data_IF_564408648435
#
_entry.id   IF_564408648435
#
_cell.length_a   1.000
_cell.length_b   1.000
_cell.length_c   1.000
_cell.angle_alpha   90.00
_cell.angle_beta   90.00
_cell.angle_gamma   90.00
#
_symmetry.space_group_name_H-M   'P 1'
#
loop_
_entity.id
_entity.type
_entity.pdbx_description
1 polymer ?
#
# COMPACT_ATOMS: atom_id res chain seq x y z
N UNK A 1 33.25 -53.78 49.87
CA UNK A 1 31.97 -54.88 49.44
C UNK A 1 30.52 -53.11 50.02
N UNK A 2 29.54 -53.72 48.93
CA UNK A 2 28.60 -52.78 49.00
C UNK A 2 28.46 -51.81 49.06
N UNK A 3 27.56 -50.63 48.43
CA UNK A 3 26.02 -51.10 47.69
C UNK A 3 25.58 -50.21 46.64
N UNK A 4 26.30 -50.40 45.30
CA UNK A 4 25.13 -50.31 44.30
C UNK A 4 23.71 -49.49 44.71
N UNK A 5 23.50 -48.20 44.48
CA UNK A 5 22.32 -47.46 44.69
C UNK A 5 21.82 -45.77 44.56
N UNK A 6 22.31 -45.35 43.13
CA UNK A 6 22.01 -44.53 43.08
C UNK A 6 22.20 -44.29 41.14
N UNK A 7 21.90 -45.33 40.59
CA UNK A 7 21.65 -45.11 39.72
C UNK A 7 20.27 -44.38 39.32
N UNK A 8 20.30 -43.67 38.33
CA UNK A 8 19.02 -42.48 37.76
C UNK A 8 18.48 -41.51 38.58
N UNK A 9 18.55 -40.54 38.08
CA UNK A 9 18.05 -39.32 37.14
C UNK A 9 18.55 -38.04 36.75
N UNK A 10 19.53 -37.36 37.16
CA UNK A 10 20.16 -36.25 36.47
C UNK A 10 21.31 -36.16 35.22
N UNK A 11 21.06 -37.45 34.18
CA UNK A 11 22.02 -37.27 33.16
C UNK A 11 21.10 -37.43 31.78
N UNK A 12 20.24 -37.16 31.22
CA UNK A 12 19.57 -36.96 30.60
C UNK A 12 18.64 -36.06 29.96
N UNK A 13 19.55 -34.27 29.73
CA UNK A 13 18.69 -33.27 29.41
C UNK A 13 19.99 -32.67 28.38
N UNK A 14 20.66 -33.24 27.48
CA UNK A 14 21.05 -32.90 26.53
C UNK A 14 20.55 -33.11 25.33
N UNK A 15 20.28 -32.40 24.59
CA UNK A 15 19.89 -32.63 23.18
C UNK A 15 18.43 -32.91 22.79
N UNK A 16 17.73 -31.89 22.35
CA UNK A 16 16.87 -31.67 21.56
C UNK A 16 16.30 -29.77 21.22
N UNK A 17 16.98 -29.33 20.13
CA UNK A 17 16.89 -28.73 18.97
C UNK A 17 15.62 -27.62 19.68
N UNK A 18 15.78 -26.47 19.38
CA UNK A 18 14.89 -25.15 19.36
C UNK A 18 14.15 -25.42 17.93
N UNK A 19 12.89 -26.18 18.10
CA UNK A 19 12.31 -25.44 16.86
C UNK A 19 11.80 -24.19 16.88
N UNK A 20 12.20 -23.93 16.38
CA UNK A 20 11.76 -21.95 15.96
C UNK A 20 10.40 -22.55 15.02
N UNK A 21 9.53 -22.75 15.08
CA UNK A 21 8.34 -22.72 14.61
C UNK A 21 8.39 -21.31 14.06
N UNK A 22 8.19 -20.99 12.81
CA UNK A 22 8.58 -19.96 11.59
C UNK A 22 6.86 -20.29 11.51
N UNK A 23 6.32 -19.23 12.03
CA UNK A 23 4.92 -19.21 11.84
C UNK A 23 5.21 -18.80 10.74
N UNK A 24 4.57 -19.32 9.65
CA UNK A 24 4.51 -18.68 7.89
C UNK A 24 3.25 -17.89 8.68
N UNK A 25 3.29 -16.43 8.09
CA UNK A 25 2.50 -15.45 8.36
C UNK A 25 1.18 -15.74 7.47
N UNK A 26 -0.28 -16.42 7.83
CA UNK A 26 -0.95 -16.67 6.85
C UNK A 26 -1.89 -15.08 6.43
N UNK A 27 -0.98 -14.04 5.42
CA UNK A 27 -2.18 -13.24 4.67
C UNK A 27 -2.92 -12.21 5.81
N UNK A 28 -2.28 -11.47 6.86
CA UNK A 28 -3.37 -10.61 7.71
C UNK A 28 -3.77 -9.66 6.71
N UNK A 29 -3.42 -9.31 5.27
CA UNK A 29 -4.20 -8.18 4.47
C UNK A 29 -6.05 -7.94 4.34
N UNK A 30 -6.65 -9.60 4.57
CA UNK A 30 -8.10 -9.53 4.13
C UNK A 30 -8.70 -9.13 5.15
N UNK A 31 -8.12 -8.90 6.80
CA UNK A 31 -9.28 -9.04 8.32
C UNK A 31 -9.32 -6.78 7.75
N UNK A 32 -8.33 -6.74 7.77
CA UNK A 32 -8.04 -4.75 7.84
C UNK A 32 -8.63 -4.59 6.59
N UNK A 33 -9.43 -4.85 5.29
CA UNK A 33 -10.03 -4.71 4.27
C UNK A 33 -11.25 -4.88 4.20
N UNK A 34 -12.05 -5.73 4.82
CA UNK A 34 -12.97 -6.25 5.36
C UNK A 34 -13.84 -5.05 5.98
N UNK A 35 -13.35 -4.19 6.66
CA UNK A 35 -14.05 -3.01 7.72
C UNK A 35 -13.14 -1.75 7.08
N UNK A 36 -12.79 -1.43 5.71
CA UNK A 36 -12.06 -0.06 5.64
C UNK A 36 -13.12 0.52 4.23
N UNK A 37 -13.63 1.62 5.02
CA UNK A 37 -14.74 2.64 4.05
C UNK A 37 -13.90 3.54 3.19
N UNK A 38 -14.83 3.95 2.22
CA UNK A 38 -14.13 4.71 1.34
C UNK A 38 -13.21 3.84 0.00
N UNK A 39 -12.52 5.30 -0.57
CA UNK A 39 -11.94 5.44 -1.46
C UNK A 39 -9.92 5.08 -0.96
N UNK A 40 -9.74 5.30 -0.12
CA UNK A 40 -8.73 5.20 0.44
C UNK A 40 -8.13 3.94 1.29
N UNK A 41 -8.86 2.52 0.68
CA UNK A 41 -8.93 1.52 1.26
C UNK A 41 -7.67 0.51 0.17
N UNK A 42 -7.27 -0.85 1.02
CA UNK A 42 -6.61 -1.82 0.14
C UNK A 42 -7.16 -2.29 -1.01
N UNK A 43 -6.76 -2.40 -1.78
CA UNK A 43 -7.08 -2.66 -3.39
C UNK A 43 -7.76 -1.84 -4.09
N UNK A 44 -7.26 -0.58 -3.56
CA UNK A 44 -7.96 0.74 -4.54
C UNK A 44 -9.94 0.40 -4.91
N UNK A 45 -10.23 0.28 -3.65
CA UNK A 45 -11.52 -0.23 -4.74
C UNK A 45 -12.24 1.26 -5.61
N UNK A 46 -11.88 2.64 -5.83
CA UNK A 46 -12.46 3.74 -5.91
C UNK A 46 -11.02 3.79 -7.90
N UNK A 47 -10.39 2.57 -7.49
CA UNK A 47 -9.58 3.23 -9.03
C UNK A 47 -8.43 4.54 -9.02
N UNK A 48 -8.26 4.77 -7.97
CA UNK A 48 -7.79 6.30 -7.47
C UNK A 48 -6.18 6.36 -8.32
N UNK A 49 -6.30 7.39 -9.12
CA UNK A 49 -4.79 7.72 -9.07
C UNK A 49 -4.21 8.63 -8.46
N UNK A 50 -2.78 8.64 -8.20
CA UNK A 50 -1.83 9.56 -7.53
C UNK A 50 -2.04 10.94 -8.65
N UNK A 51 -2.11 12.22 -7.90
CA UNK A 51 -1.33 13.35 -8.15
C UNK A 51 -0.26 14.15 -7.37
N UNK A 52 0.86 14.44 -7.95
CA UNK A 52 0.77 14.09 -9.79
C UNK A 52 1.22 12.45 -9.76
N UNK A 53 1.40 12.30 -11.49
CA UNK A 53 1.73 11.06 -11.62
C UNK A 53 3.37 10.80 -11.04
N UNK A 54 3.52 9.36 -10.45
CA UNK A 54 4.66 9.70 -10.28
C UNK A 54 5.65 8.27 -11.53
N UNK A 55 6.56 8.55 -11.29
CA UNK A 55 7.62 7.40 -12.06
C UNK A 55 7.46 5.95 -11.76
N UNK A 56 7.08 5.91 -10.80
CA UNK A 56 7.50 4.16 -9.76
C UNK A 56 6.33 3.77 -9.37
N UNK A 57 4.96 4.97 -10.22
CA UNK A 57 4.09 3.86 -10.15
C UNK A 57 3.31 3.42 -10.87
N UNK A 58 3.10 2.13 -10.90
CA UNK A 58 2.68 1.09 -11.77
C UNK A 58 1.44 0.93 -12.77
N UNK A 59 1.18 1.41 -14.32
CA UNK A 59 0.30 1.87 -14.79
C UNK A 59 -0.58 0.23 -15.04
N UNK A 60 -2.11 0.46 -14.23
CA UNK A 60 -2.88 -0.53 -14.80
C UNK A 60 -3.45 -0.91 -16.03
N UNK A 61 -3.47 -2.06 -15.73
CA UNK A 61 -4.03 -2.72 -17.54
C UNK A 61 -5.18 -1.92 -18.37
N UNK A 62 -6.06 -2.10 -16.94
CA UNK A 62 -7.47 -1.14 -17.11
C UNK A 62 -7.80 -0.10 -16.71
N UNK A 63 -6.56 1.40 -16.95
CA UNK A 63 -6.84 2.22 -16.15
C UNK A 63 -7.54 3.11 -16.84
N UNK A 64 -8.57 3.89 -15.71
CA UNK A 64 -9.40 4.56 -16.28
C UNK A 64 -9.37 5.61 -16.98
N UNK A 65 -9.95 6.32 -18.05
CA UNK A 65 -9.81 7.20 -18.96
C UNK A 65 -9.13 8.28 -18.07
N UNK A 66 -9.62 9.16 -17.15
CA UNK A 66 -9.31 10.06 -16.52
C UNK A 66 -8.26 10.11 -16.13
N UNK A 67 -7.92 9.01 -15.34
CA UNK A 67 -6.21 8.76 -15.21
C UNK A 67 -5.20 8.60 -16.17
N UNK A 68 -5.46 8.16 -17.16
CA UNK A 68 -4.80 8.29 -18.61
C UNK A 68 -4.87 9.50 -18.79
N UNK A 69 -5.79 10.40 -19.26
CA UNK A 69 -5.73 11.80 -19.86
C UNK A 69 -4.67 12.72 -18.93
N UNK A 70 -4.85 12.34 -17.18
CA UNK A 70 -3.73 12.57 -16.58
C UNK A 70 -2.20 12.78 -16.92
N UNK A 71 -1.97 11.57 -16.74
CA UNK A 71 -0.81 10.43 -17.36
C UNK A 71 0.40 11.55 -19.04
N UNK A 72 -1.18 11.72 -19.45
CA UNK A 72 -0.65 12.01 -21.05
C UNK A 72 -0.66 13.16 -20.67
N UNK A 73 -1.13 13.90 -19.73
CA UNK A 73 -1.02 15.64 -19.75
C UNK A 73 -0.13 16.37 -19.64
N UNK A 74 0.33 15.32 -18.05
CA UNK A 74 1.08 16.02 -17.24
C UNK A 74 2.36 14.99 -17.00
N UNK A 75 3.55 15.79 -16.78
CA UNK A 75 4.99 14.35 -16.72
C UNK A 75 5.22 14.64 -15.26
N UNK A 76 5.17 12.86 -14.96
CA UNK A 76 5.61 12.56 -13.76
C UNK A 76 6.45 13.24 -12.73
N UNK A 77 6.37 13.30 -11.77
CA UNK A 77 7.17 13.76 -10.83
C UNK A 77 8.24 12.58 -10.42
N UNK A 78 9.74 12.45 -9.88
CA UNK A 78 10.62 12.04 -9.59
C UNK A 78 10.95 12.12 -8.33
N UNK A 79 10.14 12.75 -7.83
CA UNK A 79 10.61 13.14 -6.54
C UNK A 79 8.91 12.50 -5.40
N UNK A 80 9.33 12.55 -4.17
CA UNK A 80 7.74 12.25 -3.56
C UNK A 80 6.80 13.43 -2.90
N UNK A 81 5.42 13.04 -2.99
CA UNK A 81 4.84 14.59 -2.35
C UNK A 81 5.00 14.62 -1.03
N UNK A 82 6.36 15.73 -0.53
CA UNK A 82 6.28 16.21 0.68
C UNK A 82 7.93 16.14 0.89
N UNK A 83 8.48 16.34 -0.44
CA UNK A 83 9.84 17.00 -0.11
C UNK A 83 10.00 17.73 -0.29
N UNK A 84 9.36 18.40 0.23
CA UNK A 84 9.31 20.62 0.13
C UNK A 84 9.15 21.13 -1.24
N UNK A 85 8.98 21.01 -2.18
CA UNK A 85 8.52 21.62 -3.55
C UNK A 85 7.12 22.02 -4.47
N UNK A 86 6.61 23.25 -4.24
CA UNK A 86 6.08 23.49 -4.82
C UNK A 86 5.47 22.81 -6.15
N UNK A 87 4.93 21.70 -6.53
CA UNK A 87 4.48 21.10 -8.01
C UNK A 87 3.63 21.58 -8.16
N UNK A 88 4.17 22.23 -9.45
CA UNK A 88 3.07 22.92 -10.47
C UNK A 88 2.59 22.20 -11.27
N UNK A 89 2.99 20.99 -11.37
CA UNK A 89 2.72 19.34 -11.74
C UNK A 89 1.26 18.97 -10.79
N UNK A 90 1.30 19.11 -9.50
CA UNK A 90 0.18 19.05 -9.04
C UNK A 90 -0.82 19.45 -9.27
N UNK A 91 -0.76 21.19 -8.93
CA UNK A 91 -1.75 21.96 -9.49
C UNK A 91 -2.65 21.64 -10.77
N UNK A 92 -1.86 21.40 -11.93
CA UNK A 92 -2.06 21.13 -13.42
C UNK A 92 -2.99 19.48 -13.60
N UNK A 93 -2.31 18.36 -12.15
CA UNK A 93 -2.70 17.05 -12.61
C UNK A 93 -3.76 16.98 -11.87
N UNK A 94 -4.36 18.08 -10.75
CA UNK A 94 -5.67 18.93 -9.71
C UNK A 94 -6.72 19.22 -10.78
N UNK A 95 -6.34 20.24 -11.96
CA UNK A 95 -7.13 20.83 -13.14
C UNK A 95 -7.51 19.81 -13.87
N UNK A 96 -6.42 18.79 -14.56
CA UNK A 96 -7.15 17.93 -15.65
C UNK A 96 -7.86 16.72 -14.63
N UNK A 97 -7.53 16.47 -13.52
CA UNK A 97 -8.38 15.21 -12.94
C UNK A 97 -10.16 16.15 -13.08
N UNK A 98 -10.12 17.31 -12.16
CA UNK A 98 -11.40 18.11 -12.38
C UNK A 98 -12.06 18.19 -14.04
N UNK A 99 -11.39 18.78 -14.59
CA UNK A 99 -11.69 18.64 -16.34
C UNK A 99 -12.26 17.42 -16.70
N UNK A 100 -11.59 16.39 -16.17
CA UNK A 100 -11.61 14.86 -17.29
C UNK A 100 -12.73 14.70 -16.13
N UNK A 101 -13.59 15.09 -15.46
CA UNK A 101 -15.01 14.73 -14.27
C UNK A 101 -14.65 13.92 -13.35
N UNK A 102 -13.48 13.94 -12.88
CA UNK A 102 -12.86 12.83 -11.82
C UNK A 102 -13.13 13.92 -10.61
N UNK A 103 -13.60 13.10 -8.99
CA UNK A 103 -13.35 13.91 -8.08
C UNK A 103 -11.90 13.99 -7.59
N UNK A 104 -11.22 15.50 -6.93
CA UNK A 104 -10.05 15.02 -5.91
C UNK A 104 -10.63 14.74 -4.50
N UNK A 105 -9.58 13.85 -4.23
CA UNK A 105 -9.61 13.27 -3.21
C UNK A 105 -8.43 13.50 -1.79
N UNK A 106 -8.80 13.97 -0.85
CA UNK A 106 -7.18 14.59 -0.33
C UNK A 106 -6.85 13.28 0.91
N UNK A 107 -5.64 12.80 1.00
CA UNK A 107 -5.04 12.01 1.97
C UNK A 107 -4.79 13.14 3.48
N UNK A 108 -5.27 13.71 3.84
CA UNK A 108 -4.31 13.95 4.88
C UNK A 108 -4.09 12.92 5.99
N UNK A 109 -4.82 11.84 6.15
CA UNK A 109 -4.10 10.77 7.10
C UNK A 109 -3.25 9.62 6.70
N UNK A 110 -2.55 10.06 5.50
CA UNK A 110 -1.36 9.74 5.06
C UNK A 110 -1.44 7.98 5.10
N UNK A 111 -2.71 7.55 4.61
CA UNK A 111 -2.70 5.94 4.25
C UNK A 111 -1.64 5.27 3.86
N UNK A 112 -1.62 4.15 4.45
CA UNK A 112 -0.65 3.19 4.43
C UNK A 112 -1.08 2.69 2.74
N UNK A 113 0.07 2.31 1.87
CA UNK A 113 -0.30 2.28 0.57
C UNK A 113 -0.95 3.21 -0.38
N UNK A 114 -0.69 4.58 0.28
CA UNK A 114 -1.66 5.78 -0.58
C UNK A 114 -0.30 6.75 -0.20
N UNK A 115 1.21 6.94 -0.59
CA UNK A 115 1.78 7.55 -0.30
C UNK A 115 1.57 9.09 -0.94
N UNK A 116 0.93 9.18 -1.86
CA UNK A 116 0.64 11.08 -2.07
C UNK A 116 -0.26 11.74 -1.37
N UNK A 117 0.12 12.79 -1.10
CA UNK A 117 -1.21 13.75 -0.44
C UNK A 117 -2.69 13.85 -1.10
N UNK A 118 -2.69 13.29 -2.52
CA UNK A 118 -3.85 14.15 -3.19
C UNK A 118 -3.97 12.96 -4.26
N UNK A 119 -5.25 12.40 -4.49
CA UNK A 119 -5.31 11.65 -5.63
C UNK A 119 -6.69 12.35 -6.41
N UNK A 120 -6.98 11.33 -7.68
CA UNK A 120 -7.94 11.46 -8.16
C UNK A 120 -8.84 10.40 -8.32
N UNK A 121 -10.10 10.55 -8.66
CA UNK A 121 -11.25 9.48 -8.09
C UNK A 121 -11.80 9.74 -9.64
N UNK A 122 -11.53 8.94 -10.37
CA UNK A 122 -12.15 8.81 -11.99
C UNK A 122 -13.85 8.78 -11.79
N UNK A 123 -14.21 9.14 -12.86
CA UNK A 123 -15.80 8.96 -12.71
C UNK A 123 -15.57 7.52 -13.58
N UNK A 124 -16.14 6.67 -13.07
CA UNK A 124 -16.34 5.39 -13.55
C UNK A 124 -18.00 5.20 -14.59
N UNK A 125 -18.35 5.98 -14.51
CA UNK A 125 -19.62 5.60 -15.51
C UNK A 125 -19.49 5.97 -16.56
N UNK A 126 -17.95 7.06 -17.31
CA UNK A 126 -17.34 7.46 -18.11
C UNK A 126 -16.65 6.51 -19.53
N UNK A 127 -16.86 5.09 -18.85
CA UNK A 127 -15.62 3.87 -19.96
C UNK A 127 -15.93 4.16 -21.11
#
# INVERSE_FOLDING_TARGET
MWLRGIVCSIFLMLMALPMTSSSTQPAGTNAAAAKCKGCLCPGNPCQLCRLPPHSDDPIPENEPATCRAIREAVPPASFQPGENEYFSNLDKSTMMCIRSGGDVIPNTRRVPGYPARVYCKPDLSRR
#
